data_IF_699392189017
#
_entry.id   IF_699392189017
#
_cell.length_a   1.000
_cell.length_b   1.000
_cell.length_c   1.000
_cell.angle_alpha   90.00
_cell.angle_beta   90.00
_cell.angle_gamma   90.00
#
_symmetry.space_group_name_H-M   'P 1'
#
loop_
_entity.id
_entity.type
_entity.pdbx_description
1 polymer ?
#
# COMPACT_ATOMS: atom_id res chain seq x y z
N UNK A 1 31.22 -21.76 0.73
CA UNK A 1 30.53 -22.31 -0.58
C UNK A 1 28.85 -22.59 -0.09
N UNK A 2 27.73 -22.10 -0.71
CA UNK A 2 26.38 -23.29 -0.36
C UNK A 2 25.38 -21.82 -0.50
N UNK A 3 24.83 -20.76 -1.58
CA UNK A 3 24.17 -20.10 -2.00
C UNK A 3 23.15 -21.11 -2.46
N UNK A 4 22.34 -21.82 -2.06
CA UNK A 4 21.30 -22.72 -2.42
C UNK A 4 19.88 -21.64 -3.20
N UNK A 5 20.02 -21.46 -4.11
CA UNK A 5 19.00 -20.69 -5.20
C UNK A 5 17.57 -21.47 -4.98
N UNK A 6 16.84 -21.01 -3.72
CA UNK A 6 15.44 -21.49 -4.13
C UNK A 6 15.01 -21.37 -5.30
N UNK A 7 14.76 -21.82 -6.47
CA UNK A 7 13.74 -21.31 -7.41
C UNK A 7 12.76 -21.74 -7.17
N UNK A 8 11.73 -21.19 -6.67
CA UNK A 8 10.02 -21.12 -6.38
C UNK A 8 9.22 -20.85 -7.24
N UNK A 9 9.05 -21.75 -8.90
CA UNK A 9 8.28 -21.20 -9.46
C UNK A 9 7.02 -22.15 -8.69
N UNK A 10 6.08 -21.42 -9.21
CA UNK A 10 4.64 -21.86 -8.74
C UNK A 10 4.34 -22.70 -7.68
N UNK A 11 4.41 -22.91 -6.02
CA UNK A 11 4.16 -23.08 -5.46
C UNK A 11 3.74 -22.41 -4.05
N UNK A 12 2.48 -21.67 -3.46
CA UNK A 12 1.73 -21.24 -2.87
C UNK A 12 1.92 -20.76 -1.80
N UNK A 13 1.47 -19.88 -1.19
CA UNK A 13 1.19 -19.26 -0.15
C UNK A 13 1.58 -19.63 1.38
N UNK A 14 1.72 -21.17 1.25
CA UNK A 14 1.93 -21.88 2.84
C UNK A 14 3.13 -21.68 3.26
N UNK A 15 4.44 -21.62 2.37
CA UNK A 15 5.81 -21.77 2.68
C UNK A 15 6.33 -20.82 4.01
N UNK A 16 5.42 -19.53 3.12
CA UNK A 16 5.71 -18.36 4.11
C UNK A 16 5.32 -18.48 5.74
N UNK A 17 3.80 -19.39 5.74
CA UNK A 17 3.21 -19.16 6.96
C UNK A 17 4.11 -19.81 8.14
N UNK A 18 4.72 -20.84 7.84
CA UNK A 18 5.15 -22.14 8.91
C UNK A 18 6.47 -21.64 9.28
N UNK A 19 7.53 -20.74 8.52
CA UNK A 19 8.80 -19.95 9.12
C UNK A 19 10.00 -20.72 8.85
N UNK A 20 9.86 -22.23 8.23
CA UNK A 20 10.35 -23.19 7.89
C UNK A 20 10.74 -24.06 6.72
N UNK A 21 11.71 -24.22 6.12
CA UNK A 21 11.86 -24.71 4.39
C UNK A 21 11.55 -25.93 4.53
N UNK A 22 10.33 -25.93 3.37
CA UNK A 22 9.53 -27.67 3.55
C UNK A 22 10.60 -28.63 2.88
N UNK A 23 11.57 -29.02 2.56
CA UNK A 23 12.07 -29.55 1.97
C UNK A 23 13.13 -30.08 3.02
N UNK A 24 14.05 -29.25 3.41
CA UNK A 24 14.79 -29.32 4.64
C UNK A 24 14.72 -29.70 6.17
N UNK A 25 13.55 -28.82 6.62
CA UNK A 25 12.71 -28.37 7.74
C UNK A 25 13.66 -27.36 8.28
N UNK A 26 14.59 -27.04 7.91
CA UNK A 26 15.07 -25.90 8.29
C UNK A 26 14.39 -24.35 8.73
N UNK A 27 14.43 -23.98 9.89
CA UNK A 27 13.55 -22.45 10.04
C UNK A 27 14.86 -21.52 9.43
N UNK A 28 13.84 -20.78 9.14
CA UNK A 28 14.77 -20.01 8.38
C UNK A 28 15.44 -18.63 9.95
N UNK A 29 16.40 -18.37 9.50
CA UNK A 29 17.32 -17.25 10.31
C UNK A 29 16.92 -16.10 9.97
N UNK A 30 17.24 -15.15 10.77
CA UNK A 30 17.22 -13.45 10.70
C UNK A 30 17.71 -12.96 9.79
N UNK A 31 19.22 -13.52 9.46
CA UNK A 31 20.15 -12.86 8.38
C UNK A 31 19.70 -14.01 7.09
N UNK A 32 18.38 -14.89 6.98
CA UNK A 32 18.60 -15.20 5.77
C UNK A 32 17.74 -14.27 4.69
N UNK A 33 18.35 -14.82 3.26
CA UNK A 33 17.99 -13.91 1.97
C UNK A 33 16.57 -14.23 1.77
N UNK A 34 15.84 -13.83 1.47
CA UNK A 34 14.59 -14.63 0.57
C UNK A 34 13.75 -13.69 -0.40
N UNK A 35 13.32 -14.54 -1.28
CA UNK A 35 12.65 -14.06 -2.35
C UNK A 35 11.53 -14.80 -2.55
N UNK A 36 10.01 -13.77 -2.41
CA UNK A 36 8.60 -14.47 -2.24
C UNK A 36 7.91 -13.58 -2.29
N UNK A 37 6.32 -14.24 -2.13
CA UNK A 37 5.44 -13.12 -1.61
C UNK A 37 5.00 -13.00 -0.12
N UNK A 38 4.96 -12.10 0.35
CA UNK A 38 4.60 -11.43 1.50
C UNK A 38 3.29 -11.92 1.51
N UNK A 39 2.89 -12.18 2.83
CA UNK A 39 1.70 -12.04 2.91
C UNK A 39 1.24 -11.67 4.64
N UNK A 40 0.64 -10.85 4.80
CA UNK A 40 0.43 -10.50 6.52
C UNK A 40 -1.40 -11.29 6.92
N UNK A 41 -0.99 -11.88 8.09
CA UNK A 41 -1.71 -12.80 8.64
C UNK A 41 -2.74 -12.02 9.97
N UNK A 42 -3.56 -10.89 9.61
CA UNK A 42 -4.55 -10.38 10.76
C UNK A 42 -6.02 -10.92 10.78
N UNK A 43 -5.61 -11.25 12.49
CA UNK A 43 -7.24 -11.41 12.95
C UNK A 43 -7.79 -12.95 11.65
N UNK A 44 -7.50 -13.77 11.37
CA UNK A 44 -8.09 -14.94 10.41
C UNK A 44 -7.78 -14.64 9.40
N UNK A 45 -7.47 -13.53 8.75
CA UNK A 45 -7.16 -13.25 7.10
C UNK A 45 -6.26 -12.97 6.90
N UNK A 46 -5.53 -13.84 5.84
CA UNK A 46 -4.43 -13.05 5.16
C UNK A 46 -4.66 -12.87 4.13
N UNK A 47 -3.83 -11.30 3.70
CA UNK A 47 -3.84 -10.35 2.83
C UNK A 47 -2.35 -10.04 2.02
N UNK A 48 -2.08 -10.49 0.87
CA UNK A 48 -0.71 -10.56 0.26
C UNK A 48 -0.83 -9.00 -0.20
N UNK A 49 0.96 -8.90 0.71
CA UNK A 49 1.34 -6.92 0.66
C UNK A 49 1.79 -7.27 -1.10
N UNK A 50 2.63 -8.50 -1.46
CA UNK A 50 3.26 -8.37 -3.22
C UNK A 50 4.14 -9.15 -3.03
N UNK A 51 5.19 -8.86 -4.10
CA UNK A 51 6.27 -9.62 -4.01
C UNK A 51 7.24 -8.95 -3.41
N UNK A 52 8.11 -9.54 -2.30
CA UNK A 52 9.39 -8.82 -1.72
C UNK A 52 10.87 -9.64 -1.95
N UNK A 53 12.00 -9.24 -1.86
CA UNK A 53 12.83 -9.79 -1.77
C UNK A 53 13.97 -8.89 -0.68
N UNK A 54 14.55 -9.61 0.24
CA UNK A 54 15.24 -9.22 1.56
C UNK A 54 15.57 -10.43 2.47
N UNK A 55 16.09 -9.69 3.50
CA UNK A 55 16.57 -10.31 4.67
C UNK A 55 15.35 -10.89 5.57
N UNK A 56 15.21 -12.02 6.02
CA UNK A 56 13.85 -12.00 6.65
C UNK A 56 13.82 -11.12 8.19
N UNK A 57 15.00 -10.81 8.95
CA UNK A 57 14.32 -9.98 10.51
C UNK A 57 13.96 -8.75 9.49
N UNK A 58 14.20 -7.81 8.36
CA UNK A 58 13.51 -6.89 8.09
C UNK A 58 12.45 -6.97 7.17
N UNK A 59 12.13 -8.23 6.66
CA UNK A 59 10.70 -8.47 6.26
C UNK A 59 10.12 -8.57 7.68
N UNK A 60 10.19 -9.68 8.57
CA UNK A 60 9.13 -9.46 9.89
C UNK A 60 9.25 -8.40 10.33
N UNK A 61 10.00 -7.15 10.52
CA UNK A 61 10.21 -6.10 11.30
C UNK A 61 9.17 -5.24 10.58
N UNK A 62 8.99 -5.39 9.03
CA UNK A 62 7.97 -5.01 8.40
C UNK A 62 6.69 -5.08 7.71
N UNK A 63 6.68 -6.56 8.34
CA UNK A 63 5.61 -7.22 9.02
C UNK A 63 4.39 -7.22 10.26
N UNK A 64 5.24 -6.84 11.03
CA UNK A 64 4.96 -6.46 11.93
C UNK A 64 4.40 -4.59 12.19
N UNK A 65 5.23 -4.04 11.38
CA UNK A 65 4.69 -2.86 11.15
C UNK A 65 3.36 -2.68 10.76
N UNK A 66 3.32 -3.27 9.70
CA UNK A 66 2.12 -3.38 8.64
C UNK A 66 0.97 -4.10 9.38
N UNK A 67 1.02 -4.91 10.35
CA UNK A 67 0.31 -5.60 10.92
C UNK A 67 -0.20 -4.63 12.41
N UNK A 68 0.01 -3.68 12.65
CA UNK A 68 -0.05 -2.86 13.41
C UNK A 68 -0.69 -1.56 13.15
N UNK A 69 -0.46 -1.47 11.51
CA UNK A 69 -0.86 -0.24 10.90
C UNK A 69 -2.18 -0.89 10.45
N UNK A 70 -2.56 -2.13 9.94
CA UNK A 70 -3.98 -3.05 9.58
C UNK A 70 -4.40 -2.73 11.03
N UNK A 71 -4.32 -3.28 12.39
CA UNK A 71 -5.05 -3.32 13.56
C UNK A 71 -5.65 -1.32 13.24
N UNK A 72 -4.79 -0.77 13.54
CA UNK A 72 -5.23 1.00 13.55
C UNK A 72 -6.35 1.26 12.46
N UNK A 73 -6.51 0.96 11.42
CA UNK A 73 -7.56 1.52 10.51
C UNK A 73 -8.46 1.02 10.50
N UNK A 74 -9.69 1.94 10.90
CA UNK A 74 -10.86 1.53 10.37
C UNK A 74 -11.16 1.09 8.74
N UNK A 75 -11.58 -0.36 8.31
CA UNK A 75 -11.75 -0.40 6.83
C UNK A 75 -11.05 -1.12 6.39
N UNK A 76 -9.37 -1.53 6.89
CA UNK A 76 -8.13 -2.67 6.46
C UNK A 76 -7.17 -1.80 5.28
N UNK A 77 -7.44 -0.22 5.61
CA UNK A 77 -6.69 0.36 5.10
C UNK A 77 -4.77 0.56 5.61
N UNK A 78 -4.00 0.29 4.93
CA UNK A 78 -2.68 0.05 5.43
C UNK A 78 -2.30 1.50 5.46
N UNK A 79 -1.66 1.88 6.50
CA UNK A 79 -1.04 3.09 6.49
C UNK A 79 0.81 2.67 6.54
N UNK A 80 1.21 3.45 4.94
CA UNK A 80 2.53 3.16 4.86
C UNK A 80 3.48 4.26 5.76
N UNK A 81 4.65 3.76 5.31
CA UNK A 81 5.86 5.11 5.64
C UNK A 81 5.74 6.72 5.78
N UNK A 82 5.57 7.73 6.29
CA UNK A 82 5.18 9.20 5.76
C UNK A 82 6.56 9.75 5.66
N UNK A 83 6.46 10.15 3.92
CA UNK A 83 7.14 10.84 3.55
C UNK A 83 7.67 12.23 3.70
N UNK A 84 8.18 13.06 2.99
CA UNK A 84 8.49 14.41 3.74
C UNK A 84 7.74 14.91 2.88
N UNK A 85 7.51 14.94 1.52
CA UNK A 85 6.57 16.01 0.56
C UNK A 85 5.51 15.21 -0.40
N UNK A 86 4.90 15.81 -0.80
CA UNK A 86 3.90 15.44 -1.61
C UNK A 86 4.22 14.70 -2.94
N UNK A 87 5.41 15.56 -3.59
CA UNK A 87 5.83 14.48 -4.63
C UNK A 87 6.18 13.01 -4.48
N UNK A 88 6.92 12.67 -3.22
CA UNK A 88 6.97 11.60 -2.88
C UNK A 88 5.95 10.85 -2.75
N UNK A 89 5.06 10.81 -1.94
CA UNK A 89 3.91 10.40 -1.74
C UNK A 89 3.09 9.96 -3.19
N UNK A 90 2.99 10.85 -4.31
CA UNK A 90 2.73 10.67 -5.33
C UNK A 90 3.20 9.55 -6.02
N UNK A 91 4.41 9.88 -6.43
CA UNK A 91 5.43 8.88 -6.84
C UNK A 91 5.04 7.49 -5.99
N UNK A 92 5.37 7.35 -5.11
CA UNK A 92 4.68 6.18 -4.45
C UNK A 92 3.41 5.63 -5.00
N UNK A 93 2.33 6.30 -4.63
CA UNK A 93 0.90 5.91 -4.87
C UNK A 93 1.35 5.57 -6.37
N UNK A 94 1.87 5.99 -7.13
CA UNK A 94 2.28 5.81 -9.44
C UNK A 94 2.60 4.34 -9.00
N UNK A 95 3.73 4.33 -8.43
CA UNK A 95 4.51 3.11 -8.39
C UNK A 95 3.64 2.21 -7.98
N UNK A 96 2.60 2.18 -6.55
CA UNK A 96 2.07 1.45 -6.29
C UNK A 96 0.39 0.72 -7.32
N UNK A 97 -0.05 1.83 -7.97
CA UNK A 97 -1.03 1.32 -8.84
C UNK A 97 -0.41 0.88 -10.05
N UNK A 98 0.16 1.58 -10.52
CA UNK A 98 0.86 1.20 -12.30
C UNK A 98 0.42 2.06 -12.88
N UNK A 99 0.54 1.54 -14.56
CA UNK A 99 -0.38 2.59 -15.35
C UNK A 99 -1.84 2.94 -15.08
N UNK A 100 -2.45 3.72 -15.35
CA UNK A 100 -3.68 4.50 -15.38
C UNK A 100 -4.49 4.59 -17.03
N UNK A 101 -3.60 4.18 -17.64
CA UNK A 101 -3.88 4.27 -19.23
C UNK A 101 -4.20 5.76 -19.70
N UNK A 102 -3.96 5.80 -20.70
CA UNK A 102 -4.56 7.42 -21.74
C UNK A 102 -5.86 7.90 -20.77
N UNK A 103 -6.85 7.02 -20.96
CA UNK A 103 -7.89 7.59 -20.45
C UNK A 103 -8.44 7.50 -19.58
N UNK A 104 -8.06 7.47 -18.15
CA UNK A 104 -7.23 8.72 -17.52
C UNK A 104 -7.83 9.47 -17.01
N UNK A 105 -8.82 9.73 -16.49
CA UNK A 105 -10.25 10.19 -15.60
C UNK A 105 -9.36 11.31 -14.20
N UNK A 106 -9.87 12.56 -13.84
CA UNK A 106 -9.37 13.02 -12.58
C UNK A 106 -10.80 12.68 -11.91
N UNK A 107 -10.56 12.41 -10.72
CA UNK A 107 -11.09 12.24 -9.42
C UNK A 107 -11.63 13.50 -8.94
N UNK A 108 -13.21 13.73 -8.54
CA UNK A 108 -13.71 14.87 -8.00
C UNK A 108 -13.90 13.99 -6.89
N UNK A 109 -13.79 15.34 -5.80
CA UNK A 109 -13.91 15.15 -4.07
C UNK A 109 -15.48 15.24 -3.94
N UNK A 110 -16.56 14.49 -3.70
CA UNK A 110 -17.49 14.45 -3.52
C UNK A 110 -18.15 14.51 -1.77
N UNK A 111 -17.06 14.60 -0.89
CA UNK A 111 -17.23 15.05 0.84
C UNK A 111 -17.66 16.60 0.54
N UNK A 112 -18.76 16.76 1.15
CA UNK A 112 -18.89 18.38 0.85
C UNK A 112 -18.56 19.21 2.25
N UNK A 113 -18.26 18.33 3.44
CA UNK A 113 -17.54 19.16 4.56
C UNK A 113 -16.07 19.65 4.13
N UNK A 114 -15.29 18.67 3.50
CA UNK A 114 -14.24 18.58 2.52
C UNK A 114 -13.62 20.19 1.84
N UNK A 115 -12.26 21.06 1.95
CA UNK A 115 -12.10 21.38 0.89
C UNK A 115 -11.89 20.87 -0.76
N UNK A 116 -12.30 19.56 -0.35
CA UNK A 116 -11.75 19.55 -1.66
C UNK A 116 -13.57 19.04 -2.46
N UNK A 117 -14.21 19.28 -2.04
CA UNK A 117 -15.75 19.43 -2.56
C UNK A 117 -15.49 19.68 -3.98
N UNK A 118 -16.12 19.07 -5.09
CA UNK A 118 -16.11 19.28 -6.29
C UNK A 118 -15.05 20.33 -6.85
N UNK A 119 -14.13 19.36 -6.49
CA UNK A 119 -12.51 19.59 -6.85
C UNK A 119 -11.65 18.52 -7.28
N UNK A 120 -10.96 18.21 -8.53
CA UNK A 120 -9.84 17.88 -8.68
C UNK A 120 -9.12 17.42 -7.18
N UNK A 121 -9.15 15.91 -6.90
CA UNK A 121 -8.41 15.58 -5.57
C UNK A 121 -7.79 14.16 -6.03
N UNK A 122 -7.51 14.08 -7.26
CA UNK A 122 -6.83 13.03 -7.74
C UNK A 122 -6.97 12.46 -9.12
N UNK A 123 -6.64 10.99 -9.68
CA UNK A 123 -7.11 10.53 -10.54
C UNK A 123 -7.27 8.98 -10.76
N UNK A 124 -8.28 8.46 -11.31
CA UNK A 124 -8.69 7.15 -11.46
C UNK A 124 -8.76 6.45 -12.81
N UNK A 125 -8.23 5.42 -12.76
CA UNK A 125 -8.46 4.13 -14.03
C UNK A 125 -9.97 4.76 -14.93
N UNK A 126 -10.05 4.60 -16.13
CA UNK A 126 -11.54 5.11 -16.91
C UNK A 126 -12.68 3.68 -16.01
N UNK A 127 -11.87 2.34 -15.87
CA UNK A 127 -13.22 1.26 -15.16
C UNK A 127 -13.21 2.01 -13.70
N UNK A 128 -13.07 2.77 -13.09
CA UNK A 128 -13.03 3.08 -11.96
C UNK A 128 -12.41 2.06 -10.75
N UNK A 129 -11.36 1.18 -11.19
CA UNK A 129 -10.88 -0.08 -10.43
C UNK A 129 -9.66 0.58 -9.70
N UNK A 130 -9.03 1.45 -9.85
CA UNK A 130 -8.03 2.13 -9.73
C UNK A 130 -8.03 3.39 -9.18
N UNK A 131 -7.13 4.29 -7.91
CA UNK A 131 -7.21 5.38 -8.10
C UNK A 131 -6.40 5.87 -6.66
N UNK A 132 -6.18 7.21 -6.90
CA UNK A 132 -5.31 7.72 -5.77
C UNK A 132 -6.24 9.17 -5.51
N UNK A 133 -6.17 9.67 -4.50
CA UNK A 133 -6.89 10.98 -4.06
C UNK A 133 -5.96 11.44 -2.87
N UNK A 134 -5.65 12.86 -3.09
CA UNK A 134 -5.27 13.79 -2.39
C UNK A 134 -6.27 13.61 -0.83
N UNK A 135 -5.91 14.02 0.59
CA UNK A 135 -7.17 14.13 1.42
C UNK A 135 -6.57 14.68 2.55
N UNK A 136 -6.87 15.31 3.17
CA UNK A 136 -6.98 15.98 4.95
C UNK A 136 -7.53 15.51 5.90
N UNK A 137 -7.25 14.64 7.02
CA UNK A 137 -7.57 14.69 8.14
C UNK A 137 -7.10 15.71 9.70
N UNK A 138 -7.77 16.39 10.06
CA UNK A 138 -7.01 16.73 11.17
C UNK A 138 -6.77 16.28 12.26
N UNK A 139 -7.06 15.08 12.33
CA UNK A 139 -6.57 14.25 13.10
C UNK A 139 -5.35 13.10 12.71
N UNK A 140 -5.06 13.02 11.18
CA UNK A 140 -4.32 12.05 10.71
C UNK A 140 -3.03 13.18 9.63
N UNK A 141 -3.41 14.44 9.78
CA UNK A 141 -2.96 15.31 8.73
C UNK A 141 -3.04 14.92 7.29
N UNK A 142 -1.87 15.31 6.13
CA UNK A 142 -1.72 15.40 5.05
C UNK A 142 -1.49 13.59 4.47
N UNK A 143 -2.32 13.55 3.96
CA UNK A 143 -2.07 11.61 3.47
C UNK A 143 -2.36 11.57 1.67
N UNK A 144 -2.34 10.70 0.99
CA UNK A 144 -2.26 10.16 -0.27
C UNK A 144 -2.98 8.89 0.04
N UNK A 145 -4.38 9.01 -0.18
CA UNK A 145 -5.22 7.26 -0.21
C UNK A 145 -5.03 6.67 -1.54
N UNK A 146 -4.41 5.38 -1.47
CA UNK A 146 -4.59 4.88 -2.69
C UNK A 146 -5.50 3.65 -2.64
N UNK A 147 -6.38 3.79 -4.04
CA UNK A 147 -7.33 2.32 -3.96
C UNK A 147 -6.97 1.58 -4.80
N UNK A 148 -7.27 0.15 -4.79
CA UNK A 148 -7.30 -0.80 -6.13
C UNK A 148 -8.64 -2.00 -5.75
N UNK A 149 -9.44 -1.94 -6.60
CA UNK A 149 -10.15 -2.68 -6.66
C UNK A 149 -10.17 -3.70 -7.92
N UNK A 150 -9.27 -3.62 -8.92
CA UNK A 150 -8.75 -4.49 -9.58
C UNK A 150 -8.75 -5.92 -9.59
N UNK A 151 -8.75 -6.84 -7.82
CA UNK A 151 -8.89 -8.32 -7.83
C UNK A 151 -10.17 -8.47 -6.61
N UNK A 152 -11.31 -7.56 -7.04
CA UNK A 152 -12.50 -7.03 -6.08
C UNK A 152 -12.44 -6.14 -4.77
N UNK A 153 -13.52 -6.44 -4.52
CA UNK A 153 -14.02 -5.46 -3.42
C UNK A 153 -14.13 -6.04 -1.53
N UNK A 154 -14.19 -4.94 -0.83
CA UNK A 154 -14.48 -5.52 0.22
C UNK A 154 -12.45 -6.17 0.86
N UNK A 155 -12.97 -7.73 1.17
CA UNK A 155 -11.30 -8.44 1.02
C UNK A 155 -10.43 -8.79 0.33
N UNK A 156 -10.96 -8.26 -0.90
CA UNK A 156 -9.77 -8.12 -2.00
C UNK A 156 -9.57 -6.59 -2.19
N UNK A 157 -9.89 -5.49 -2.06
CA UNK A 157 -9.49 -4.55 -1.85
C UNK A 157 -8.09 -4.23 -1.41
N UNK A 158 -7.22 -3.47 -1.99
CA UNK A 158 -6.16 -3.02 -1.94
C UNK A 158 -6.05 -1.74 -1.49
N UNK A 159 -5.99 -0.94 -0.24
CA UNK A 159 -6.32 0.25 0.56
C UNK A 159 -5.15 0.69 1.22
N UNK A 160 -4.11 1.66 0.55
CA UNK A 160 -3.18 2.47 1.20
C UNK A 160 -3.52 3.98 1.96
N UNK A 161 -2.61 4.30 2.69
CA UNK A 161 -2.44 6.22 3.10
C UNK A 161 -1.19 5.73 3.09
N UNK A 162 -0.87 6.96 2.37
CA UNK A 162 0.56 7.63 2.30
C UNK A 162 0.88 8.50 2.91
N UNK A 163 1.23 9.05 4.40
CA UNK A 163 1.33 10.51 5.29
C UNK A 163 2.02 11.16 4.47
N UNK A 164 2.12 12.22 4.48
CA UNK A 164 3.25 13.02 4.42
C UNK A 164 3.36 14.03 5.59
N UNK A 165 4.38 15.30 4.97
CA UNK A 165 4.24 16.39 6.26
C UNK A 165 3.28 17.17 5.55
N UNK A 166 2.81 18.52 6.34
CA UNK A 166 1.32 19.10 5.92
C UNK A 166 0.40 19.81 6.76
N UNK A 167 -0.27 20.66 6.72
CA UNK A 167 -1.40 20.87 7.00
C UNK A 167 -2.63 21.05 6.16
N UNK A 168 -3.79 21.88 6.98
CA UNK A 168 -4.27 22.43 6.21
C UNK A 168 -3.97 23.01 4.68
N UNK A 169 -3.80 24.26 5.15
CA UNK A 169 -3.00 25.19 4.26
C UNK A 169 -2.61 24.53 3.00
N UNK A 170 -1.31 24.00 3.48
CA UNK A 170 -0.88 23.06 2.43
C UNK A 170 -1.54 21.78 1.06
N UNK A 171 -2.59 21.45 2.16
CA UNK A 171 -3.80 20.84 1.26
C UNK A 171 -4.58 21.90 0.31
N UNK A 172 -4.90 22.86 0.92
CA UNK A 172 -6.05 24.04 0.06
C UNK A 172 -4.62 24.01 -1.26
N UNK A 173 -3.81 24.53 -1.01
CA UNK A 173 -2.20 25.00 -1.96
C UNK A 173 -2.29 23.61 -3.32
N UNK A 174 -2.60 21.98 -2.65
CA UNK A 174 -2.47 21.40 -3.37
C UNK A 174 -3.48 21.16 -4.19
N UNK A 175 -5.00 21.55 -3.42
CA UNK A 175 -6.05 21.28 -4.92
C UNK A 175 -6.11 22.76 -5.39
N UNK A 176 -5.54 23.66 -5.12
CA UNK A 176 -4.98 24.86 -6.46
C UNK A 176 -4.28 24.01 -7.22
N UNK A 177 -3.29 23.62 -7.12
CA UNK A 177 -1.99 22.94 -8.19
C UNK A 177 -2.79 21.92 -8.83
N UNK A 178 -3.60 21.11 -8.31
CA UNK A 178 -4.60 20.24 -9.18
C UNK A 178 -5.86 20.82 -10.11
N UNK A 179 -6.17 21.90 -9.56
CA UNK A 179 -7.01 22.28 -10.46
C UNK A 179 -6.89 23.09 -11.59
N UNK A 180 -5.42 23.34 -11.86
CA UNK A 180 -5.40 24.53 -12.77
C UNK A 180 -5.26 24.35 -14.66
#
# INVERSE_FOLDING_TARGET
MGIIPIIGTGKEIGQLIKGEDLVTGQKYGPDDYVWGTLAVVSGGTTRVVGKVVGKIGDLEKKGKALEAAAKGGRSGEIVLDKVQIYEQARNKAMSLLGDFGADSQPFIGTMEKSAGYGKIVGRETADHKARWRLDYDPSKGMHINVEDFRNGKKDKAIKYAIPFEGDEETFKSLLKYLNK
#
